data_IF_666348595311
#
_entry.id   IF_666348595311
#
_cell.length_a   1.000
_cell.length_b   1.000
_cell.length_c   1.000
_cell.angle_alpha   90.00
_cell.angle_beta   90.00
_cell.angle_gamma   90.00
#
_symmetry.space_group_name_H-M   'P 1'
#
loop_
_entity.id
_entity.type
_entity.pdbx_description
1 polymer ?
#
# COMPACT_ATOMS: atom_id res chain seq x y z
N UNK A 1 -16.56 19.95 11.95
CA UNK A 1 -15.63 20.22 12.60
C UNK A 1 -14.35 19.45 11.41
N UNK A 2 -13.24 19.56 11.31
CA UNK A 2 -12.28 19.17 10.31
C UNK A 2 -12.09 17.89 10.10
N UNK A 3 -12.49 16.99 9.55
CA UNK A 3 -12.04 15.97 9.14
C UNK A 3 -10.87 15.66 9.27
N UNK A 4 -10.27 14.62 10.54
CA UNK A 4 -8.57 14.41 10.53
C UNK A 4 -8.30 13.99 9.13
N UNK A 5 -6.89 13.69 8.70
CA UNK A 5 -6.24 13.34 7.47
C UNK A 5 -7.35 13.73 6.20
N UNK A 6 -8.33 14.26 6.14
CA UNK A 6 -9.03 14.52 4.97
C UNK A 6 -8.13 15.23 3.94
N UNK A 7 -7.93 14.81 2.89
CA UNK A 7 -7.24 15.63 1.70
C UNK A 7 -7.98 17.14 1.49
N UNK A 8 -7.15 17.81 1.55
CA UNK A 8 -7.71 19.90 1.52
C UNK A 8 -7.06 20.51 0.79
N UNK A 9 -6.34 19.95 -0.09
CA UNK A 9 -5.71 20.63 -1.50
C UNK A 9 -5.93 19.78 -2.62
N UNK A 10 -6.00 20.37 -4.08
CA UNK A 10 -6.47 20.30 -4.99
C UNK A 10 -5.57 18.80 -5.23
N UNK A 11 -6.44 17.56 -5.94
CA UNK A 11 -5.37 16.51 -6.02
C UNK A 11 -4.27 16.64 -7.14
N UNK A 12 -4.61 17.42 -8.16
CA UNK A 12 -3.57 18.11 -9.03
C UNK A 12 -2.12 18.55 -8.16
N UNK A 13 -2.50 19.19 -7.45
CA UNK A 13 -1.45 19.99 -6.63
C UNK A 13 -0.64 19.13 -6.19
N UNK A 14 -1.30 17.74 -5.38
CA UNK A 14 -0.64 16.97 -4.33
C UNK A 14 0.42 16.44 -5.55
N UNK A 15 -0.28 15.52 -6.70
CA UNK A 15 0.33 15.22 -7.57
C UNK A 15 1.64 15.88 -8.13
N UNK A 16 2.03 16.82 -8.24
CA UNK A 16 3.23 18.02 -8.97
C UNK A 16 4.06 17.82 -7.91
N UNK A 17 3.92 16.93 -6.40
CA UNK A 17 4.82 17.15 -5.63
C UNK A 17 5.48 15.57 -5.54
N UNK A 18 5.11 14.98 -6.48
CA UNK A 18 5.38 13.38 -6.44
C UNK A 18 7.11 13.19 -6.02
N UNK A 19 7.95 12.67 -5.69
CA UNK A 19 9.13 12.18 -5.00
C UNK A 19 10.01 11.87 -6.37
N UNK A 20 10.71 12.19 -6.68
CA UNK A 20 11.96 12.61 -8.38
C UNK A 20 12.24 10.68 -8.51
N UNK A 21 11.73 9.80 -7.63
CA UNK A 21 12.34 8.41 -8.15
C UNK A 21 11.05 7.93 -8.84
N UNK A 22 9.92 8.76 -8.14
CA UNK A 22 8.92 8.22 -9.07
C UNK A 22 8.07 8.97 -10.50
N UNK A 23 8.66 9.76 -10.72
CA UNK A 23 7.98 11.10 -11.61
C UNK A 23 8.19 10.78 -12.95
N UNK A 24 8.74 9.59 -13.42
CA UNK A 24 9.24 8.95 -14.45
C UNK A 24 7.89 8.50 -14.92
N UNK A 25 6.82 8.13 -14.19
CA UNK A 25 5.66 7.24 -14.05
C UNK A 25 4.59 8.08 -13.71
N UNK A 26 4.51 8.79 -13.09
CA UNK A 26 3.25 9.46 -12.29
C UNK A 26 3.14 10.93 -12.80
N UNK A 27 4.40 10.93 -13.89
CA UNK A 27 4.11 12.81 -14.39
C UNK A 27 3.59 12.31 -16.11
N UNK A 28 3.88 11.14 -16.81
CA UNK A 28 3.20 10.54 -18.03
C UNK A 28 1.69 10.41 -17.82
N UNK A 29 1.30 9.72 -17.10
CA UNK A 29 -0.09 9.06 -16.36
C UNK A 29 -0.81 10.12 -16.09
N UNK A 30 -0.55 11.35 -15.55
CA UNK A 30 -1.14 12.78 -14.79
C UNK A 30 -1.47 13.35 -15.83
N UNK A 31 -0.59 13.25 -16.96
CA UNK A 31 -0.50 14.43 -17.69
C UNK A 31 -1.65 13.25 -19.04
N UNK A 32 -1.94 12.40 -19.11
CA UNK A 32 -2.81 11.42 -19.88
C UNK A 32 -4.37 11.75 -19.76
N UNK A 33 -5.13 11.10 -21.06
CA UNK A 33 -6.40 11.71 -20.40
C UNK A 33 -7.18 11.04 -18.90
N UNK A 34 -6.77 9.88 -18.78
CA UNK A 34 -6.99 8.89 -17.66
C UNK A 34 -6.74 9.95 -16.38
N UNK A 35 -5.52 10.53 -16.27
CA UNK A 35 -4.87 10.88 -14.85
C UNK A 35 -5.68 12.11 -14.85
N UNK A 36 -5.42 12.82 -16.13
CA UNK A 36 -6.44 14.44 -16.22
C UNK A 36 -7.96 14.36 -15.69
N UNK A 37 -8.96 13.15 -16.49
CA UNK A 37 -9.97 12.86 -15.66
C UNK A 37 -10.22 12.49 -14.48
N UNK A 38 -9.07 11.70 -13.40
CA UNK A 38 -9.40 11.76 -12.19
C UNK A 38 -8.82 12.59 -11.32
N UNK A 39 -8.24 13.44 -11.76
CA UNK A 39 -7.88 14.73 -11.43
C UNK A 39 -9.03 15.59 -11.04
N UNK A 40 -9.76 15.93 -12.40
CA UNK A 40 -11.08 16.28 -11.91
C UNK A 40 -11.98 16.14 -11.50
N UNK A 41 -12.17 14.59 -11.41
CA UNK A 41 -13.37 14.11 -10.59
C UNK A 41 -13.04 14.32 -9.27
N UNK A 42 -11.96 13.87 -8.56
CA UNK A 42 -11.28 14.21 -7.40
C UNK A 42 -11.71 15.43 -6.78
N UNK A 43 -11.16 16.40 -7.29
CA UNK A 43 -11.31 17.81 -7.43
C UNK A 43 -12.42 18.39 -7.43
N UNK A 44 -13.25 18.09 -8.17
CA UNK A 44 -14.71 18.12 -7.77
C UNK A 44 -15.65 17.85 -6.99
N UNK A 45 -15.21 16.85 -6.99
CA UNK A 45 -16.23 15.78 -5.57
C UNK A 45 -15.61 16.58 -4.45
N UNK A 46 -14.38 17.01 -4.11
CA UNK A 46 -13.69 17.81 -2.73
C UNK A 46 -14.46 19.46 -3.02
N UNK A 47 -14.72 19.91 -4.17
CA UNK A 47 -15.07 21.38 -4.08
C UNK A 47 -16.81 21.24 -3.90
N UNK A 48 -17.08 19.69 -4.02
CA UNK A 48 -18.83 19.83 -3.93
C UNK A 48 -19.25 19.35 -2.33
N UNK A 49 -18.00 19.51 -1.56
CA UNK A 49 -18.16 19.15 0.07
C UNK A 49 -17.66 17.46 0.52
N UNK A 50 -18.04 16.61 -0.71
CA UNK A 50 -17.08 15.62 -0.03
C UNK A 50 -15.90 15.50 0.48
N UNK A 51 -15.97 14.52 1.84
CA UNK A 51 -14.63 14.44 2.18
C UNK A 51 -13.96 13.35 2.06
N UNK A 52 -12.70 13.30 1.49
CA UNK A 52 -12.05 12.30 0.90
C UNK A 52 -10.61 11.93 1.45
N UNK A 53 -10.21 10.97 1.86
CA UNK A 53 -9.07 10.48 2.52
C UNK A 53 -8.65 9.72 1.55
N UNK A 54 -7.14 9.49 1.85
CA UNK A 54 -6.30 10.39 2.98
C UNK A 54 -5.51 12.15 2.35
N UNK A 55 -5.38 12.42 3.30
CA UNK A 55 -4.29 14.15 3.02
C UNK A 55 -3.09 13.77 2.13
N UNK A 56 -2.81 12.60 2.85
CA UNK A 56 -1.30 12.79 2.20
C UNK A 56 -1.63 11.11 1.47
N UNK A 57 -1.73 11.11 0.26
CA UNK A 57 -2.19 10.65 -1.22
C UNK A 57 -0.64 10.23 -1.14
N UNK A 58 0.29 10.44 -1.25
CA UNK A 58 1.02 10.21 -2.32
C UNK A 58 2.57 9.44 -0.89
N UNK A 59 1.85 9.18 0.28
CA UNK A 59 2.89 8.80 1.50
C UNK A 59 3.89 7.50 1.30
N UNK A 60 2.94 6.56 0.52
CA UNK A 60 3.50 5.41 0.31
C UNK A 60 5.03 5.69 -0.68
N UNK A 61 4.78 6.43 -2.05
CA UNK A 61 5.84 6.77 -2.37
C UNK A 61 6.76 8.07 -1.73
N UNK A 62 6.61 8.44 -1.03
CA UNK A 62 7.31 9.26 0.04
C UNK A 62 8.29 8.66 0.57
N UNK A 63 7.80 7.66 1.34
CA UNK A 63 8.18 7.30 2.53
C UNK A 63 9.40 5.88 1.93
N UNK A 64 8.84 5.51 0.74
CA UNK A 64 9.85 4.13 -0.14
C UNK A 64 10.07 5.20 -1.63
N UNK A 65 11.25 5.40 -2.04
CA UNK A 65 11.92 5.64 -2.95
C UNK A 65 12.01 4.91 -3.84
N UNK A 66 11.85 4.73 -4.75
CA UNK A 66 11.83 3.35 -6.00
C UNK A 66 12.85 2.43 -6.18
N UNK A 67 14.13 2.98 -5.70
CA UNK A 67 15.15 2.53 -5.85
C UNK A 67 15.25 1.56 -4.33
N UNK A 68 15.38 2.09 -3.04
CA UNK A 68 14.57 1.64 -2.26
C UNK A 68 13.92 0.22 -1.94
N UNK A 69 12.89 -0.13 -2.78
CA UNK A 69 11.25 -0.94 -2.43
C UNK A 69 12.10 -2.23 -2.42
N UNK A 70 12.36 -3.00 -1.39
CA UNK A 70 12.54 -3.93 -1.31
C UNK A 70 11.60 -5.45 -1.18
N UNK A 71 10.71 -4.78 -0.44
CA UNK A 71 9.48 -5.69 -0.72
C UNK A 71 7.99 -4.41 -0.96
N UNK A 72 7.12 -4.93 -1.85
CA UNK A 72 5.79 -4.51 -1.94
C UNK A 72 4.64 -5.57 -1.40
N UNK A 73 3.71 -4.87 -0.47
CA UNK A 73 2.48 -5.23 -0.35
C UNK A 73 1.23 -4.10 -0.93
N UNK A 74 0.61 -5.17 -1.58
CA UNK A 74 -0.58 -4.30 -2.32
C UNK A 74 -2.10 -4.42 -1.35
N UNK A 75 -2.30 -3.18 -1.26
CA UNK A 75 -3.71 -2.99 -0.85
C UNK A 75 -4.93 -2.51 -1.47
N UNK A 76 -6.14 -2.57 -1.55
CA UNK A 76 -7.04 -2.55 -2.53
C UNK A 76 -7.49 -0.46 -2.29
N UNK A 77 -8.06 -0.10 -1.92
CA UNK A 77 -8.61 1.28 -1.22
C UNK A 77 -7.87 2.12 0.34
N UNK A 78 -7.92 3.18 0.26
CA UNK A 78 -7.77 3.50 2.07
C UNK A 78 -9.05 3.43 3.09
N UNK A 79 -8.42 3.01 4.12
CA UNK A 79 -9.70 2.95 5.29
C UNK A 79 -10.46 4.50 4.96
N UNK A 80 -11.89 4.35 4.55
CA UNK A 80 -12.55 5.48 4.50
C UNK A 80 -13.24 6.20 5.88
N UNK A 81 -12.81 5.50 7.05
CA UNK A 81 -13.47 6.13 8.25
C UNK A 81 -12.37 7.22 8.88
N UNK A 82 -13.00 8.42 9.37
CA UNK A 82 -12.19 9.38 10.11
C UNK A 82 -11.00 9.28 10.43
N UNK A 83 -9.93 10.24 10.56
CA UNK A 83 -8.69 10.05 11.24
C UNK A 83 -8.34 8.46 10.79
N UNK A 84 -8.74 7.27 10.03
CA UNK A 84 -8.18 6.35 9.69
C UNK A 84 -7.38 6.59 8.19
N UNK A 85 -7.45 6.42 7.07
CA UNK A 85 -6.04 6.51 6.26
C UNK A 85 -5.32 7.55 6.56
N UNK A 86 -3.94 6.68 6.68
CA UNK A 86 -2.65 7.68 6.24
C UNK A 86 -2.04 7.90 5.18
N UNK A 87 -2.33 7.40 3.92
CA UNK A 87 -1.40 6.85 2.83
C UNK A 87 -0.59 5.74 2.76
N UNK A 88 -0.88 4.88 3.60
CA UNK A 88 -0.34 3.59 3.62
C UNK A 88 -1.12 2.31 3.70
N UNK A 89 -0.95 1.71 2.75
CA UNK A 89 -2.11 0.25 2.15
C UNK A 89 -1.70 -0.28 3.96
N UNK A 90 -2.85 -0.86 5.03
CA UNK A 90 -3.43 -1.18 6.06
C UNK A 90 -2.81 -0.74 7.30
N UNK A 91 -2.47 0.62 6.81
CA UNK A 91 -1.46 1.26 8.05
C UNK A 91 -2.59 2.56 8.77
N UNK A 92 -2.95 2.79 9.91
CA UNK A 92 -3.36 3.92 10.27
C UNK A 92 -2.35 4.75 11.18
N UNK A 93 -2.73 5.94 11.65
CA UNK A 93 -2.31 6.89 12.54
C UNK A 93 -1.74 6.10 13.92
N UNK A 94 -1.22 6.59 15.07
CA UNK A 94 -0.73 6.45 16.30
C UNK A 94 -2.34 7.13 16.85
N UNK A 95 -2.28 6.39 18.14
CA UNK A 95 -4.09 6.55 18.84
C UNK A 95 -5.29 6.21 18.00
N UNK A 96 -4.98 5.67 16.76
CA UNK A 96 -6.04 4.76 15.60
C UNK A 96 -6.67 3.37 16.57
N UNK A 97 -8.34 3.13 16.75
CA UNK A 97 -7.77 1.98 17.04
C UNK A 97 -7.59 1.05 15.57
N UNK A 98 -6.68 -0.44 15.78
CA UNK A 98 -5.76 -0.94 14.97
C UNK A 98 -7.02 -2.18 14.26
N UNK A 99 -6.97 -2.03 12.84
CA UNK A 99 -8.09 -2.44 11.78
C UNK A 99 -8.27 -4.19 12.03
N UNK A 100 -9.36 -5.23 11.89
CA UNK A 100 -9.53 -6.26 11.81
C UNK A 100 -8.18 -6.49 10.92
N UNK A 101 -7.94 -6.72 9.59
CA UNK A 101 -7.04 -7.04 9.25
C UNK A 101 -5.69 -6.88 9.11
N UNK A 102 -5.27 -5.87 9.54
CA UNK A 102 -3.87 -5.44 10.71
C UNK A 102 -3.86 -6.55 11.75
N UNK A 103 -4.50 -6.35 12.83
CA UNK A 103 -4.60 -7.55 13.78
C UNK A 103 -4.02 -8.62 13.53
N UNK A 104 -5.19 -9.00 12.52
CA UNK A 104 -4.40 -10.74 11.50
C UNK A 104 -2.63 -10.09 10.83
N UNK A 105 -2.55 -9.35 10.61
CA UNK A 105 -1.26 -9.39 9.72
C UNK A 105 -0.10 -9.26 11.21
N UNK A 106 -0.37 -8.46 12.82
CA UNK A 106 0.23 -8.68 13.66
C UNK A 106 0.54 -9.78 14.28
N UNK A 107 -0.98 -10.61 14.36
CA UNK A 107 -0.70 -11.91 14.55
C UNK A 107 0.21 -13.35 13.91
N UNK A 108 0.30 -12.71 12.49
CA UNK A 108 1.38 -13.45 11.45
C UNK A 108 2.69 -13.36 11.69
N UNK A 109 2.73 -11.75 11.86
CA UNK A 109 4.40 -11.39 12.30
C UNK A 109 4.40 -11.94 13.49
N UNK A 110 3.96 -12.13 14.41
CA UNK A 110 4.33 -12.75 15.82
C UNK A 110 4.33 -14.39 15.44
N UNK A 111 3.62 -14.87 14.90
CA UNK A 111 3.40 -16.43 14.69
C UNK A 111 4.55 -16.71 14.15
N UNK A 112 5.19 -16.12 12.93
CA UNK A 112 5.98 -16.34 11.98
C UNK A 112 7.29 -16.39 12.29
N UNK A 113 7.42 -14.67 12.59
CA UNK A 113 8.85 -14.39 13.37
C UNK A 113 9.60 -14.54 15.01
N UNK A 114 8.57 -14.93 15.52
CA UNK A 114 8.39 -14.29 17.48
C UNK A 114 8.52 -13.37 17.48
N UNK A 115 9.10 -12.23 17.02
CA UNK A 115 8.88 -10.83 17.67
C UNK A 115 7.56 -10.49 17.94
N UNK A 116 7.62 -9.56 18.95
CA UNK A 116 6.36 -8.72 19.58
C UNK A 116 6.21 -7.88 18.16
N UNK A 117 4.60 -8.09 17.96
CA UNK A 117 4.05 -6.94 17.00
C UNK A 117 4.23 -5.19 18.02
N UNK A 118 4.10 -3.96 16.89
CA UNK A 118 3.68 -2.75 17.74
C UNK A 118 2.16 -3.06 18.11
N UNK A 119 1.89 -2.22 19.35
CA UNK A 119 1.11 -1.85 20.14
C UNK A 119 -0.23 -0.64 19.33
N UNK A 120 0.53 -0.22 18.41
CA UNK A 120 -0.42 0.67 17.62
C UNK A 120 -0.40 0.12 15.84
N UNK A 121 -0.85 0.74 15.39
CA UNK A 121 -1.45 0.36 13.78
C UNK A 121 -0.48 1.03 12.68
N UNK A 122 0.02 2.02 13.38
CA UNK A 122 1.38 2.76 12.39
C UNK A 122 2.51 2.15 11.75
N UNK A 123 2.24 1.97 10.07
CA UNK A 123 3.50 0.90 9.40
C UNK A 123 4.96 2.01 8.59
N UNK A 124 4.79 2.91 9.08
CA UNK A 124 5.72 3.81 8.67
C UNK A 124 7.47 3.28 8.96
N UNK A 125 7.60 2.64 9.93
CA UNK A 125 9.07 2.24 10.36
C UNK A 125 9.04 1.24 9.13
N UNK A 126 8.22 0.51 8.89
CA UNK A 126 8.18 -0.86 7.34
C UNK A 126 8.34 0.11 6.06
N UNK A 127 7.53 0.79 6.18
CA UNK A 127 7.95 1.83 4.62
C UNK A 127 9.33 2.06 4.61
N UNK A 128 10.12 3.11 5.40
CA UNK A 128 11.22 3.45 5.49
C UNK A 128 12.41 2.58 5.27
N UNK A 129 12.14 1.13 5.69
CA UNK A 129 12.81 0.25 5.51
C UNK A 129 12.54 -0.69 3.56
N UNK A 130 11.38 0.41 3.23
CA UNK A 130 11.54 -0.14 1.48
C UNK A 130 10.55 -1.11 1.52
N UNK A 131 9.60 -1.03 2.50
CA UNK A 131 8.56 -2.11 2.29
C UNK A 131 7.19 -0.93 1.77
N UNK A 132 6.89 -1.45 0.26
CA UNK A 132 6.30 -0.04 -0.11
C UNK A 132 4.50 -0.75 -0.09
N UNK A 133 3.83 0.03 1.02
CA UNK A 133 2.65 -0.22 1.29
C UNK A 133 1.78 0.70 0.38
N UNK A 134 1.67 -0.06 -0.86
CA UNK A 134 0.63 0.96 -1.75
C UNK A 134 -0.68 0.47 -2.44
N UNK A 135 -1.73 1.03 -2.13
CA UNK A 135 -2.95 0.87 -2.89
C UNK A 135 -3.47 0.37 -3.94
N UNK A 136 -4.20 -0.12 -5.04
CA UNK A 136 -3.99 0.20 -6.13
C UNK A 136 -5.19 1.38 -6.42
N UNK A 137 -6.12 1.72 -5.27
CA UNK A 137 -7.05 3.23 -5.70
C UNK A 137 -6.36 3.93 -3.95
N UNK A 138 -5.65 5.53 -4.47
CA UNK A 138 -5.11 5.71 -3.60
C UNK A 138 -5.77 7.12 -2.90
N UNK A 139 -7.17 7.25 -3.17
CA UNK A 139 -7.93 8.30 -2.55
C UNK A 139 -9.49 7.44 -2.50
N UNK A 140 -10.35 7.88 -1.25
CA UNK A 140 -11.27 7.25 -1.28
C UNK A 140 -12.57 8.30 -0.48
N UNK A 141 -13.36 8.66 -0.75
CA UNK A 141 -14.80 9.43 0.28
C UNK A 141 -15.05 8.68 1.36
N UNK A 142 -15.00 9.50 2.32
CA UNK A 142 -15.66 9.01 3.60
C UNK A 142 -17.22 8.43 3.86
N UNK A 143 -17.30 7.33 4.29
CA UNK A 143 -17.47 6.06 4.88
C UNK A 143 -18.57 5.68 3.44
N UNK A 144 -17.58 5.59 2.30
CA UNK A 144 -17.86 4.77 1.12
C UNK A 144 -16.87 4.38 0.71
N UNK A 145 -16.56 3.16 0.75
CA UNK A 145 -15.57 2.10 0.54
C UNK A 145 -15.71 1.73 -0.98
N UNK A 146 -14.65 1.65 -1.61
CA UNK A 146 -14.19 1.69 -3.76
C UNK A 146 -15.05 3.10 -4.35
N UNK A 147 -15.40 4.16 -3.62
CA UNK A 147 -16.15 5.04 -4.62
C UNK A 147 -15.03 5.44 -5.22
N UNK A 148 -13.70 5.59 -5.38
CA UNK A 148 -12.94 6.42 -5.78
C UNK A 148 -12.46 4.84 -7.27
N UNK A 149 -12.61 4.07 -6.94
CA UNK A 149 -12.46 2.55 -7.75
C UNK A 149 -12.76 2.93 -9.40
N UNK A 150 -11.71 2.22 -10.21
CA UNK A 150 -11.91 2.20 -11.75
C UNK A 150 -11.93 3.27 -11.83
N UNK A 151 -11.39 5.10 -11.41
CA UNK A 151 -11.63 6.30 -11.97
C UNK A 151 -10.06 6.68 -12.51
N UNK A 152 -9.42 5.66 -12.33
CA UNK A 152 -7.86 5.49 -13.28
C UNK A 152 -6.82 5.57 -12.20
N UNK A 153 -7.13 5.37 -10.81
CA UNK A 153 -5.82 5.06 -10.26
C UNK A 153 -4.87 3.44 -10.40
N UNK A 154 -5.70 2.93 -11.21
CA UNK A 154 -5.32 1.52 -11.14
C UNK A 154 -4.76 1.74 -12.36
N UNK A 155 -4.26 2.08 -13.38
CA UNK A 155 -3.69 2.79 -14.35
C UNK A 155 -1.92 3.29 -14.02
N UNK A 156 -2.32 4.16 -12.89
CA UNK A 156 -0.80 4.61 -12.53
C UNK A 156 -0.56 3.26 -11.45
N UNK A 157 -1.24 2.61 -10.72
CA UNK A 157 -0.51 1.88 -9.88
C UNK A 157 -0.21 0.45 -10.54
N UNK A 158 -0.85 0.17 -11.45
CA UNK A 158 -0.43 -1.05 -12.48
C UNK A 158 0.84 -0.55 -13.36
N UNK A 159 0.85 0.51 -13.77
CA UNK A 159 2.53 1.13 -14.27
C UNK A 159 3.50 0.84 -13.38
N UNK A 160 3.14 1.26 -11.81
CA UNK A 160 5.03 1.12 -10.94
C UNK A 160 4.64 -0.46 -11.07
N UNK A 161 3.41 -0.90 -10.83
CA UNK A 161 3.77 -2.12 -10.25
C UNK A 161 4.30 -3.37 -11.39
N UNK A 162 4.07 -2.96 -12.89
CA UNK A 162 4.83 -3.24 -14.10
C UNK A 162 6.28 -2.40 -14.09
N UNK A 163 7.00 -1.89 -13.65
CA UNK A 163 7.78 -1.09 -13.66
C UNK A 163 8.29 -1.91 -12.42
N UNK A 164 7.89 -1.87 -11.14
CA UNK A 164 8.62 -2.39 -10.01
C UNK A 164 9.29 -4.00 -10.75
N UNK A 165 8.19 -4.90 -11.34
CA UNK A 165 8.42 -5.92 -11.72
C UNK A 165 9.50 -6.18 -12.66
N UNK A 166 9.97 -5.07 -13.31
CA UNK A 166 10.91 -5.39 -14.54
C UNK A 166 12.14 -4.98 -13.92
N UNK A 167 12.28 -4.15 -13.03
CA UNK A 167 13.52 -3.97 -11.98
C UNK A 167 14.20 -4.76 -12.19
N UNK A 168 15.78 -5.41 -11.99
CA UNK A 168 16.61 -5.81 -11.88
C UNK A 168 16.33 -5.75 -10.04
N UNK A 169 16.93 -5.17 -9.55
CA UNK A 169 17.03 -5.47 -8.19
C UNK A 169 16.07 -6.19 -7.37
N UNK A 170 16.55 -7.35 -6.33
CA UNK A 170 15.68 -8.17 -6.32
C UNK A 170 14.45 -8.00 -5.54
N UNK A 171 13.53 -8.21 -5.34
CA UNK A 171 11.73 -7.67 -4.83
C UNK A 171 11.47 -8.99 -4.27
N UNK A 172 10.50 -8.88 -3.21
CA UNK A 172 9.68 -9.98 -2.17
C UNK A 172 7.94 -9.19 -2.50
N UNK A 173 7.59 -9.85 -3.18
CA UNK A 173 5.91 -8.94 -3.73
C UNK A 173 5.05 -10.22 -2.58
N UNK A 174 4.44 -9.30 -1.25
CA UNK A 174 3.14 -9.95 -1.00
C UNK A 174 1.84 -9.77 -1.47
N UNK A 175 1.26 -10.83 -2.02
CA UNK A 175 -0.14 -10.26 -3.03
C UNK A 175 -1.08 -11.10 -1.89
N UNK A 176 -1.64 -10.37 -1.44
CA UNK A 176 -2.77 -10.86 0.03
C UNK A 176 -4.17 -10.81 -0.65
N UNK A 177 -4.76 -11.69 -0.82
CA UNK A 177 -6.08 -11.77 -1.49
C UNK A 177 -6.36 -12.01 -3.05
N UNK A 178 -7.59 -11.91 -3.50
CA UNK A 178 -7.71 -11.86 -5.30
C UNK A 178 -7.58 -10.59 -5.95
N UNK A 179 -7.90 -9.80 -5.11
CA UNK A 179 -7.59 -8.16 -5.65
C UNK A 179 -6.07 -8.23 -5.97
N UNK A 180 -5.34 -8.01 -4.69
CA UNK A 180 -3.94 -8.14 -5.00
C UNK A 180 -2.85 -8.54 -5.89
N UNK A 181 -3.43 -10.26 -6.26
CA UNK A 181 -2.82 -11.19 -7.05
C UNK A 181 -3.50 -10.65 -8.41
N UNK A 182 -4.50 -10.55 -8.37
CA UNK A 182 -5.03 -9.89 -10.11
C UNK A 182 -4.15 -8.41 -10.37
N UNK A 183 -4.52 -7.49 -9.45
CA UNK A 183 -3.51 -6.40 -9.55
C UNK A 183 -2.10 -6.42 -9.61
N UNK A 184 -1.62 -7.16 -9.07
CA UNK A 184 0.06 -7.88 -8.45
C UNK A 184 0.43 -7.96 -10.52
N UNK A 185 1.67 -8.01 -10.48
CA UNK A 185 2.41 -8.28 -12.18
C UNK A 185 1.94 -9.83 -12.54
N UNK A 186 1.77 -9.83 -14.03
CA UNK A 186 1.33 -10.85 -14.54
C UNK A 186 3.18 -11.46 -14.74
N UNK A 187 3.68 -11.09 -14.21
CA UNK A 187 5.08 -11.77 -14.36
C UNK A 187 5.88 -10.66 -14.00
N UNK A 188 6.89 -11.49 -13.30
CA UNK A 188 8.74 -11.14 -12.72
C UNK A 188 9.64 -11.37 -13.22
N UNK A 189 10.70 -10.33 -13.04
CA UNK A 189 12.03 -11.05 -13.42
C UNK A 189 12.53 -12.38 -12.23
N UNK A 190 13.49 -12.98 -13.07
CA UNK A 190 14.06 -14.01 -12.51
C UNK A 190 14.58 -13.99 -10.74
N UNK A 191 14.99 -12.73 -10.53
CA UNK A 191 15.55 -12.20 -9.07
C UNK A 191 14.74 -11.67 -8.26
N UNK A 192 13.01 -11.38 -8.75
CA UNK A 192 11.99 -11.66 -7.87
C UNK A 192 11.29 -12.73 -7.01
N UNK A 193 11.01 -12.90 -5.83
CA UNK A 193 9.77 -13.46 -5.32
C UNK A 193 8.82 -13.15 -5.04
N UNK A 194 7.51 -14.13 -5.57
CA UNK A 194 5.96 -13.57 -5.25
C UNK A 194 5.38 -14.87 -4.10
N UNK A 195 4.94 -13.98 -3.83
CA UNK A 195 3.77 -14.57 -2.12
C UNK A 195 2.23 -14.43 -2.53
N UNK A 196 1.56 -15.75 -2.54
CA UNK A 196 0.43 -15.35 -2.58
C UNK A 196 -0.29 -16.20 -1.63
N UNK A 197 -1.31 -15.58 -0.52
CA UNK A 197 -1.95 -16.17 0.45
C UNK A 197 -3.80 -15.31 0.29
N UNK A 198 -4.85 -15.83 0.64
CA UNK A 198 -5.75 -15.20 0.94
C UNK A 198 -5.51 -14.05 1.54
N UNK A 199 -7.14 -13.26 1.77
CA UNK A 199 -6.95 -11.75 2.15
C UNK A 199 -6.67 -11.61 3.94
N UNK A 200 -6.04 -10.78 4.58
CA UNK A 200 -5.58 -10.69 6.49
C UNK A 200 -7.10 -10.46 6.87
N UNK A 201 -8.01 -10.06 6.08
CA UNK A 201 -9.58 -9.98 6.62
C UNK A 201 -10.44 -10.98 7.35
N UNK A 202 -10.45 -10.44 8.37
CA UNK A 202 -11.34 -11.82 9.33
C UNK A 202 -12.18 -12.78 8.57
N UNK A 203 -12.55 -12.30 7.57
CA UNK A 203 -13.47 -13.09 6.43
C UNK A 203 -12.93 -14.47 5.86
N UNK A 204 -11.26 -14.18 5.67
CA UNK A 204 -10.61 -14.93 5.06
C UNK A 204 -9.47 -15.66 5.49
N UNK A 205 -8.67 -14.81 6.64
CA UNK A 205 -7.43 -15.08 7.21
C UNK A 205 -7.37 -16.72 7.38
N UNK A 206 -7.79 -17.31 8.00
CA UNK A 206 -8.18 -19.16 8.60
C UNK A 206 -8.43 -19.39 7.51
N UNK A 207 -9.31 -19.19 6.07
CA UNK A 207 -9.99 -20.19 5.41
C UNK A 207 -9.23 -20.50 4.27
N UNK A 208 -9.68 -21.41 3.51
CA UNK A 208 -9.35 -22.17 2.51
C UNK A 208 -7.96 -23.07 2.16
N UNK A 209 -7.63 -23.47 0.85
CA UNK A 209 -6.17 -23.79 0.31
C UNK A 209 -4.72 -23.22 0.88
N UNK A 210 -4.99 -21.32 0.71
CA UNK A 210 -3.63 -20.85 0.88
C UNK A 210 -4.12 -19.62 2.20
N UNK A 211 -4.21 -19.96 3.38
CA UNK A 211 -5.15 -19.20 4.24
C UNK A 211 -3.38 -17.88 4.70
N UNK A 212 -3.70 -16.31 4.90
CA UNK A 212 -3.39 -15.95 5.18
C UNK A 212 -2.69 -16.38 7.26
N UNK A 213 -3.34 -16.49 7.89
CA UNK A 213 -2.16 -16.78 9.14
C UNK A 213 -1.83 -18.51 8.64
N UNK A 214 -0.88 -18.36 8.72
CA UNK A 214 0.22 -19.31 8.81
C UNK A 214 0.94 -19.61 7.36
N UNK A 215 0.68 -18.77 6.59
CA UNK A 215 1.45 -18.22 5.29
C UNK A 215 3.45 -18.44 5.63
N UNK A 216 3.68 -17.87 6.16
CA UNK A 216 5.27 -17.36 6.82
C UNK A 216 5.83 -16.04 5.40
N UNK A 217 4.84 -15.63 5.17
CA UNK A 217 5.53 -14.73 4.11
C UNK A 217 6.57 -13.84 4.61
N UNK A 218 6.39 -13.29 5.85
CA UNK A 218 7.57 -12.48 6.39
C UNK A 218 8.82 -13.25 6.44
N UNK A 219 8.94 -14.09 7.31
CA UNK A 219 10.05 -15.11 7.10
C UNK A 219 10.98 -15.19 6.04
N UNK A 220 9.64 -15.63 5.18
CA UNK A 220 9.89 -16.55 3.34
C UNK A 220 10.62 -14.66 2.36
N UNK A 221 10.08 -14.15 2.91
CA UNK A 221 10.85 -12.41 2.21
C UNK A 221 11.90 -11.93 2.59
N UNK A 222 12.54 -12.16 3.80
CA UNK A 222 13.48 -11.58 4.34
C UNK A 222 14.54 -13.11 3.65
N UNK A 223 14.43 -14.24 3.92
CA UNK A 223 15.19 -15.25 3.54
C UNK A 223 15.53 -15.22 1.94
N UNK A 224 14.09 -14.43 1.20
CA UNK A 224 14.84 -14.15 -0.48
C UNK A 224 15.61 -13.12 -0.79
N UNK A 225 15.13 -11.71 0.25
CA UNK A 225 16.11 -10.51 0.47
C UNK A 225 17.53 -10.94 0.78
N UNK A 226 17.59 -11.28 1.98
CA UNK A 226 19.28 -11.86 2.80
C UNK A 226 20.25 -12.94 1.50
N UNK A 227 19.19 -13.86 0.74
CA UNK A 227 20.08 -14.76 0.05
C UNK A 227 20.19 -14.10 -1.48
N UNK A 228 19.78 -12.56 -1.72
CA UNK A 228 20.31 -11.60 -2.84
C UNK A 228 20.23 -10.37 -2.28
N UNK A 229 21.59 -10.86 -1.36
CA UNK A 229 22.21 -9.16 -1.13
C UNK A 229 21.29 -8.23 -0.30
N UNK A 230 20.11 -8.15 -0.16
CA UNK A 230 19.43 -6.85 -0.17
C UNK A 230 18.90 -6.53 1.42
N UNK A 231 19.48 -7.46 2.19
CA UNK A 231 19.31 -7.77 3.79
C UNK A 231 18.33 -7.76 4.22
N UNK A 232 17.47 -7.85 5.32
CA UNK A 232 16.20 -8.29 5.94
C UNK A 232 15.43 -6.90 6.26
N UNK A 233 14.07 -7.10 6.56
CA UNK A 233 12.85 -6.38 6.80
C UNK A 233 12.85 -6.41 8.69
N UNK A 234 12.64 -5.51 9.25
CA UNK A 234 12.80 -5.72 10.54
C UNK A 234 11.25 -5.74 11.03
N UNK A 235 10.59 -6.26 11.37
CA UNK A 235 8.80 -6.33 10.75
C UNK A 235 8.47 -6.12 12.57
N UNK A 236 9.22 -5.81 13.36
CA UNK A 236 8.87 -5.85 14.72
C UNK A 236 8.05 -4.02 14.78
N UNK A 237 8.72 -3.83 16.45
CA UNK A 237 7.92 -2.45 16.71
C UNK A 237 9.07 -1.66 16.79
N UNK A 238 9.14 -0.91 15.26
CA UNK A 238 10.04 0.29 15.15
C UNK A 238 9.95 1.47 15.80
N UNK A 239 10.97 2.00 16.02
CA UNK A 239 10.76 3.22 16.60
C UNK A 239 10.73 4.47 15.13
N UNK A 240 10.14 5.48 15.60
CA UNK A 240 9.14 6.30 15.01
C UNK A 240 10.32 7.29 14.26
#
# INVERSE_FOLDING_TARGET
MSALNALREPLGAVLARVPASWQRWVQPWRESAEGRALVGFVDARRESGAVIYPGAVLRALELTPFDAVRVVILGQDPYHGDGQAEGLAFSVPFGQRIPPSLRNIHAEVRRDLGVTPPSHGHLGGWARQGVLLLNTTLTVEAASAGSHAKRGWEALTGALMVALAQDPQPKAFLLWGAHAQRCGPNSVAAAHAVFASNHPSPLAARRGAAPFIGNGHFSAANRHLSASGRGSIDWGDLPV
#
